data_IF_111739241639
#
_entry.id   IF_111739241639
#
_cell.length_a   1.000
_cell.length_b   1.000
_cell.length_c   1.000
_cell.angle_alpha   90.00
_cell.angle_beta   90.00
_cell.angle_gamma   90.00
#
_symmetry.space_group_name_H-M   'P 1'
#
loop_
_entity.id
_entity.type
_entity.pdbx_description
1 polymer ?
#
# COMPACT_ATOMS: atom_id res chain seq x y z
N UNK A 1 19.65 28.46 24.11
CA UNK A 1 19.21 26.52 24.49
C UNK A 1 18.76 26.40 22.38
N UNK A 2 18.77 25.05 22.09
CA UNK A 2 18.43 24.46 20.81
C UNK A 2 17.41 24.60 19.92
N UNK A 3 17.45 25.28 18.86
CA UNK A 3 16.10 25.40 18.24
C UNK A 3 16.17 23.64 17.67
N UNK A 4 14.42 23.79 18.00
CA UNK A 4 13.89 22.60 17.37
C UNK A 4 12.55 23.47 16.50
N UNK A 5 13.06 23.35 15.01
CA UNK A 5 12.85 23.43 14.02
C UNK A 5 11.55 22.58 13.69
N UNK A 6 10.35 22.79 12.83
CA UNK A 6 9.51 22.33 12.68
C UNK A 6 9.55 22.37 11.65
N UNK A 7 10.13 22.13 10.27
CA UNK A 7 9.65 22.13 8.84
C UNK A 7 7.97 21.21 8.34
N UNK A 8 7.13 21.51 8.33
CA UNK A 8 5.58 22.00 7.92
C UNK A 8 5.67 22.23 6.48
N UNK A 9 6.31 21.18 5.44
CA UNK A 9 5.89 21.53 4.21
C UNK A 9 4.45 20.95 3.42
N UNK A 10 3.65 21.85 3.71
CA UNK A 10 2.58 22.26 3.11
C UNK A 10 2.80 22.07 1.56
N UNK A 11 2.06 21.08 0.62
CA UNK A 11 2.69 21.21 -0.59
C UNK A 11 0.59 21.23 -0.70
N UNK A 12 -0.06 22.53 -1.01
CA UNK A 12 -1.32 22.57 -1.52
C UNK A 12 -1.72 22.77 -2.98
N UNK A 13 -1.76 21.48 -3.56
CA UNK A 13 -2.50 21.65 -4.76
C UNK A 13 -3.79 21.26 -4.97
N UNK A 14 -4.51 23.02 -5.64
CA UNK A 14 -5.89 22.86 -5.59
C UNK A 14 -6.37 21.84 -6.74
N UNK A 15 -7.24 21.06 -6.11
CA UNK A 15 -8.39 20.72 -6.72
C UNK A 15 -9.86 20.60 -6.13
N UNK A 16 -11.06 20.71 -6.40
CA UNK A 16 -11.94 21.10 -6.14
C UNK A 16 -12.98 19.73 -5.34
N UNK A 17 -12.40 18.98 -4.42
CA UNK A 17 -12.51 18.01 -3.98
C UNK A 17 -11.58 17.73 -2.65
N UNK A 18 -11.68 18.59 -1.49
CA UNK A 18 -10.44 18.69 -0.93
C UNK A 18 -10.02 17.72 0.79
N UNK A 19 -11.14 16.73 -0.05
CA UNK A 19 -10.40 15.39 1.06
C UNK A 19 -9.34 15.27 0.98
N UNK A 20 -8.07 15.28 1.22
CA UNK A 20 -7.05 14.58 1.42
C UNK A 20 -6.99 12.85 1.68
N UNK A 21 -6.90 12.41 0.69
CA UNK A 21 -7.37 10.63 1.36
C UNK A 21 -6.06 10.44 1.83
N UNK A 22 -6.15 10.07 3.49
CA UNK A 22 -5.44 9.46 3.98
C UNK A 22 -5.13 7.64 3.98
N UNK A 23 -4.13 7.17 4.07
CA UNK A 23 -4.11 6.05 3.88
C UNK A 23 -3.60 5.64 5.39
N UNK A 24 -3.62 5.00 6.04
CA UNK A 24 -3.27 3.67 7.11
C UNK A 24 -2.31 2.90 6.38
N UNK A 25 -0.80 2.90 6.86
CA UNK A 25 -0.71 1.47 6.71
C UNK A 25 -0.67 0.48 7.11
N UNK A 26 -0.80 -0.57 7.04
CA UNK A 26 -1.48 -1.84 7.64
C UNK A 26 -0.41 -2.88 7.85
N UNK A 27 0.43 -3.19 6.93
CA UNK A 27 1.45 -3.96 6.44
C UNK A 27 2.35 -3.12 5.32
N UNK A 28 4.14 -3.56 5.42
CA UNK A 28 4.88 -3.40 4.58
C UNK A 28 5.55 -4.62 4.15
N UNK A 29 6.33 -4.74 3.07
CA UNK A 29 7.23 -5.81 3.17
C UNK A 29 7.94 -5.73 1.77
N UNK A 30 9.58 -5.21 2.30
CA UNK A 30 10.29 -4.90 1.16
C UNK A 30 10.77 -5.98 0.19
N UNK A 31 10.71 -5.77 -0.84
CA UNK A 31 10.94 -6.62 -2.02
C UNK A 31 13.00 -6.85 -1.62
N UNK A 32 13.04 -8.14 -1.98
CA UNK A 32 14.78 -8.85 -2.21
C UNK A 32 15.69 -7.90 -2.45
N UNK A 33 15.08 -7.45 -3.91
CA UNK A 33 16.01 -6.36 -4.53
C UNK A 33 16.01 -4.55 -3.59
N UNK A 34 15.28 -4.50 -2.69
CA UNK A 34 15.34 -2.84 -2.16
C UNK A 34 14.71 -2.13 -3.08
N UNK A 35 14.67 -2.30 -4.22
CA UNK A 35 13.81 -1.29 -5.00
C UNK A 35 12.47 -0.92 -4.77
N UNK A 36 11.65 -1.67 -4.51
CA UNK A 36 10.23 -2.07 -3.77
C UNK A 36 9.75 -2.41 -2.56
N UNK A 37 8.76 -1.91 -2.18
CA UNK A 37 7.89 -1.75 -1.46
C UNK A 37 6.48 -1.76 -1.16
N UNK A 38 6.02 -3.71 -0.76
CA UNK A 38 4.67 -4.01 -1.03
C UNK A 38 4.11 -3.39 0.12
N UNK A 39 2.92 -2.57 0.36
CA UNK A 39 1.82 -1.96 0.93
C UNK A 39 0.24 -2.08 1.01
N UNK A 40 -0.14 -2.81 2.16
CA UNK A 40 -1.19 -2.73 2.34
C UNK A 40 -1.92 -1.11 2.96
N UNK A 41 -2.62 -0.87 2.34
CA UNK A 41 -3.09 0.53 2.69
C UNK A 41 -4.63 0.14 3.41
N UNK A 42 -5.08 0.36 4.51
CA UNK A 42 -6.31 0.94 4.86
C UNK A 42 -7.08 2.50 4.42
N UNK A 43 -8.17 2.64 3.81
CA UNK A 43 -8.83 4.34 3.70
C UNK A 43 -10.25 3.65 4.24
N UNK A 44 -10.30 4.94 5.39
CA UNK A 44 -11.83 4.84 5.53
C UNK A 44 -12.45 4.84 5.27
N UNK A 45 -13.74 4.31 5.20
CA UNK A 45 -15.01 4.16 4.47
C UNK A 45 -14.87 3.50 2.86
N UNK A 46 -13.75 2.92 2.13
CA UNK A 46 -13.09 2.46 0.97
C UNK A 46 -12.52 1.17 1.26
N UNK A 47 -12.00 0.77 2.32
CA UNK A 47 -11.12 -0.71 2.73
C UNK A 47 -9.78 -0.13 2.47
N UNK A 48 -9.10 -1.73 1.73
CA UNK A 48 -7.89 -2.21 1.75
C UNK A 48 -7.24 -2.00 0.76
N UNK A 49 -6.34 -1.77 0.18
CA UNK A 49 -5.77 -1.26 -0.91
C UNK A 49 -4.16 -2.09 -1.26
N UNK A 50 -3.92 -2.48 -1.83
CA UNK A 50 -2.81 -3.05 -2.43
C UNK A 50 -1.84 -1.70 -3.04
N UNK A 51 -0.71 -1.64 -2.15
CA UNK A 51 0.13 -0.20 -3.47
C UNK A 51 1.67 -0.85 -3.41
N UNK A 52 2.46 0.04 -3.95
CA UNK A 52 3.99 -0.22 -4.59
C UNK A 52 4.50 0.81 -4.26
N UNK A 53 5.42 1.29 -3.22
CA UNK A 53 6.07 2.18 -3.43
C UNK A 53 7.70 2.15 -3.59
N UNK A 54 8.04 2.54 -4.74
CA UNK A 54 9.62 2.01 -5.06
C UNK A 54 10.31 3.36 -3.97
N UNK A 55 11.88 3.00 -3.86
CA UNK A 55 12.71 3.80 -2.67
C UNK A 55 12.59 4.77 -3.07
N UNK A 56 12.87 5.70 -4.19
CA UNK A 56 12.52 7.09 -4.67
C UNK A 56 11.09 8.14 -3.76
N UNK A 57 10.31 7.04 -3.52
CA UNK A 57 9.00 7.82 -3.18
C UNK A 57 8.00 7.15 -3.36
N UNK A 58 7.74 7.33 -5.14
CA UNK A 58 6.48 7.19 -5.87
C UNK A 58 5.76 5.67 -5.39
N UNK A 59 4.65 6.08 -5.14
CA UNK A 59 3.32 5.49 -4.24
C UNK A 59 2.44 4.91 -5.93
N UNK A 60 2.07 3.31 -6.28
CA UNK A 60 1.56 3.20 -6.89
C UNK A 60 0.56 2.24 -6.63
N UNK A 61 -0.82 2.96 -6.44
CA UNK A 61 -2.14 2.13 -5.84
C UNK A 61 -2.38 1.25 -7.12
N UNK A 62 -2.00 0.07 -7.12
CA UNK A 62 -2.06 -0.81 -7.57
C UNK A 62 -3.85 -1.52 -8.11
N UNK A 63 -4.50 -1.69 -6.65
CA UNK A 63 -5.66 -2.58 -6.95
C UNK A 63 -6.72 -1.30 -6.26
N UNK A 64 -7.99 -1.47 -6.83
CA UNK A 64 -9.20 -0.51 -6.48
C UNK A 64 -9.23 -0.60 -5.24
N UNK A 65 -9.63 -1.67 -4.58
CA UNK A 65 -10.38 -1.78 -3.43
C UNK A 65 -10.70 -3.42 -2.76
N UNK A 66 -10.17 -3.65 -1.82
CA UNK A 66 -10.80 -5.39 -1.08
C UNK A 66 -11.42 -5.12 0.58
N UNK A 67 -12.61 -5.99 0.47
CA UNK A 67 -12.85 -5.76 2.24
C UNK A 67 -12.99 -7.19 2.40
N UNK A 68 -11.41 -7.50 3.21
CA UNK A 68 -11.53 -8.90 3.44
C UNK A 68 -13.27 -9.02 4.46
N UNK A 69 -13.98 -10.38 4.45
CA UNK A 69 -15.20 -10.77 5.47
C UNK A 69 -14.94 -11.64 6.57
N UNK A 70 -15.23 -11.18 7.81
CA UNK A 70 -15.29 -12.02 8.84
C UNK A 70 -15.34 -11.31 9.82
N UNK A 71 -15.22 -11.57 11.22
CA UNK A 71 -15.50 -10.98 12.64
C UNK A 71 -14.17 -10.88 13.26
N UNK A 72 -12.93 -11.15 12.83
CA UNK A 72 -12.02 -10.88 13.16
C UNK A 72 -11.10 -9.59 12.73
N UNK A 73 -9.76 -9.26 12.93
CA UNK A 73 -8.83 -8.65 11.96
C UNK A 73 -8.11 -9.32 10.66
N UNK A 74 -7.97 -9.16 10.24
CA UNK A 74 -7.42 -10.02 8.89
C UNK A 74 -5.67 -10.18 9.27
N UNK A 75 -5.33 -11.80 8.69
CA UNK A 75 -3.67 -11.47 8.85
C UNK A 75 -3.55 -11.32 7.35
N UNK A 76 -2.25 -10.43 7.27
CA UNK A 76 -2.00 -10.59 6.21
C UNK A 76 -0.87 -10.71 6.05
N UNK A 77 -0.44 -11.34 4.89
CA UNK A 77 0.98 -11.79 4.38
C UNK A 77 1.45 -11.17 3.04
N UNK A 78 2.78 -10.47 3.20
CA UNK A 78 3.09 -9.79 1.54
C UNK A 78 4.44 -10.78 1.01
N UNK A 79 4.21 -11.98 0.61
CA UNK A 79 5.40 -12.84 0.20
C UNK A 79 6.19 -12.61 -0.95
N UNK A 80 7.48 -12.08 -1.77
CA UNK A 80 7.99 -11.47 -2.51
C UNK A 80 8.42 -12.86 -3.32
N UNK A 81 8.32 -12.98 -4.59
CA UNK A 81 8.98 -13.70 -5.68
C UNK A 81 9.70 -12.77 -6.82
N UNK A 82 11.42 -13.37 -6.34
CA UNK A 82 12.45 -13.06 -7.62
C UNK A 82 12.15 -11.67 -7.30
N UNK A 83 11.78 -10.43 -6.15
CA UNK A 83 12.27 -9.03 -6.12
C UNK A 83 10.92 -8.32 -7.37
N UNK A 84 9.87 -8.72 -8.04
CA UNK A 84 9.62 -8.42 -9.19
C UNK A 84 7.73 -8.91 -8.64
N UNK A 85 7.37 -10.16 -8.05
CA UNK A 85 6.10 -10.35 -7.72
C UNK A 85 6.24 -10.17 -6.64
N UNK A 86 4.77 -9.76 -6.32
CA UNK A 86 4.51 -10.03 -4.80
C UNK A 86 3.07 -10.79 -4.58
N UNK A 87 3.05 -11.91 -3.80
CA UNK A 87 1.81 -12.65 -3.28
C UNK A 87 1.70 -12.43 -2.31
N UNK A 88 0.35 -11.73 -2.04
CA UNK A 88 -0.39 -10.82 -1.19
C UNK A 88 -1.39 -12.56 -0.67
N UNK A 89 -1.41 -12.49 0.94
CA UNK A 89 -2.30 -13.87 1.37
C UNK A 89 -3.04 -12.71 2.39
N UNK A 90 -4.56 -12.51 2.49
CA UNK A 90 -5.38 -12.30 3.30
C UNK A 90 -6.12 -13.51 3.68
N UNK A 91 -5.82 -13.65 5.04
CA UNK A 91 -6.39 -14.93 6.10
C UNK A 91 -7.49 -14.39 6.77
N UNK A 92 -8.46 -14.39 7.15
CA UNK A 92 -9.70 -13.89 7.64
C UNK A 92 -10.09 -14.55 8.69
N UNK A 93 -10.46 -16.03 8.02
CA UNK A 93 -11.50 -17.23 9.74
C UNK A 93 -10.46 -18.03 9.32
N UNK A 94 -8.95 -18.63 9.54
CA UNK A 94 -8.04 -19.72 9.63
C UNK A 94 -8.24 -20.74 8.36
N UNK A 95 -8.76 -20.15 7.24
CA UNK A 95 -8.80 -21.21 6.19
C UNK A 95 -9.54 -20.83 5.29
N UNK A 96 -10.89 -20.38 5.86
CA UNK A 96 -12.39 -19.74 4.98
C UNK A 96 -12.21 -18.53 4.65
N UNK A 97 -12.50 -18.56 3.29
CA UNK A 97 -12.79 -17.42 2.48
C UNK A 97 -11.12 -16.74 2.09
N UNK A 98 -10.17 -17.16 2.18
CA UNK A 98 -9.19 -16.60 2.15
C UNK A 98 -8.89 -15.84 1.01
N UNK A 99 -8.44 -14.99 0.93
CA UNK A 99 -8.37 -13.94 -0.71
C UNK A 99 -6.57 -14.14 -0.91
N UNK A 100 -6.72 -14.15 -2.75
CA UNK A 100 -5.14 -14.65 -2.75
C UNK A 100 -5.28 -13.59 -3.97
N UNK A 101 -4.39 -12.74 -4.11
CA UNK A 101 -3.95 -11.99 -5.11
C UNK A 101 -2.32 -11.85 -5.37
N UNK A 102 -1.96 -11.71 -6.62
CA UNK A 102 -0.64 -12.10 -7.29
C UNK A 102 -0.44 -10.95 -8.02
N UNK A 103 0.48 -10.45 -7.94
CA UNK A 103 1.00 -9.03 -8.98
C UNK A 103 2.22 -9.30 -8.99
N UNK A 104 2.72 -8.98 -10.20
CA UNK A 104 4.10 -8.83 -10.69
C UNK A 104 4.35 -7.41 -11.22
N UNK A 105 5.04 -6.99 -11.00
CA UNK A 105 5.76 -5.48 -11.42
C UNK A 105 6.53 -5.43 -13.15
N UNK A 106 6.08 -6.59 -13.60
CA UNK A 106 7.02 -6.30 -15.16
C UNK A 106 5.66 -5.97 -16.03
N UNK A 107 4.35 -5.99 -15.36
CA UNK A 107 3.13 -5.53 -16.27
C UNK A 107 2.69 -3.85 -16.34
N UNK A 108 3.83 -3.17 -15.36
CA UNK A 108 3.59 -1.76 -15.24
C UNK A 108 4.63 -0.73 -15.43
N UNK A 109 3.82 -0.06 -16.35
CA UNK A 109 4.68 1.20 -16.56
C UNK A 109 4.34 2.34 -15.61
N UNK A 110 5.32 2.08 -15.03
CA UNK A 110 5.75 3.50 -13.90
C UNK A 110 6.09 4.79 -14.29
N UNK A 111 4.25 5.23 -14.78
CA UNK A 111 4.34 6.98 -14.77
C UNK A 111 4.81 7.60 -13.25
N UNK A 112 6.01 8.49 -13.83
CA UNK A 112 6.55 9.50 -12.77
C UNK A 112 4.95 10.95 -12.63
N UNK A 113 4.28 10.44 -11.93
CA UNK A 113 3.12 11.51 -11.60
C UNK A 113 4.37 12.94 -10.66
N UNK A 114 4.59 13.38 -11.72
CA UNK A 114 5.17 14.96 -11.21
C UNK A 114 4.72 15.50 -10.91
#
# INVERSE_FOLDING_TARGET
MKNCIYIILLLSVFSCSNEKIIYKEIKSSESPSKEFIALILYEKNIGYRFAIKTINGTLNIIEKEFIPLGYHNPVIKLNWENGKKVKIIVDHDFGENNLFFEYSLDTIDFTEIN
#
